data_IF_809134688529
#
_entry.id   IF_809134688529
#
_cell.length_a   1.000
_cell.length_b   1.000
_cell.length_c   1.000
_cell.angle_alpha   90.00
_cell.angle_beta   90.00
_cell.angle_gamma   90.00
#
_symmetry.space_group_name_H-M   'P 1'
#
loop_
_entity.id
_entity.type
_entity.pdbx_description
1 polymer ?
#
# COMPACT_ATOMS: atom_id res chain seq x y z
N UNK A 1 0.26 0.15 -21.55
CA UNK A 1 0.48 0.92 -21.37
C UNK A 1 0.45 1.02 -19.95
N UNK A 2 0.48 -0.06 -18.87
CA UNK A 2 -0.42 0.12 -17.30
C UNK A 2 0.46 -0.71 -16.48
N UNK A 3 2.25 -0.97 -16.30
CA UNK A 3 2.44 -1.58 -15.38
C UNK A 3 3.32 -0.44 -14.43
N UNK A 4 2.51 0.91 -14.53
CA UNK A 4 3.86 1.88 -14.04
C UNK A 4 3.46 1.88 -12.30
N UNK A 5 2.38 1.39 -12.05
CA UNK A 5 2.43 1.23 -10.68
C UNK A 5 2.36 -0.02 -10.17
N UNK A 6 2.52 0.15 -8.72
CA UNK A 6 1.98 -0.95 -7.84
C UNK A 6 0.82 -0.50 -6.64
N UNK A 7 0.35 -1.44 -7.09
CA UNK A 7 -0.82 -1.96 -5.74
C UNK A 7 -0.79 -2.50 -4.71
N UNK A 8 -1.17 -2.31 -3.44
CA UNK A 8 -1.52 -3.07 -2.06
C UNK A 8 -2.67 -2.99 -1.28
N UNK A 9 -3.22 -3.62 -1.93
CA UNK A 9 -4.76 -3.60 -0.73
C UNK A 9 -4.17 -4.10 0.93
N UNK A 10 -4.86 -3.26 1.67
CA UNK A 10 -4.57 -3.69 3.30
C UNK A 10 -5.68 -3.66 3.96
N UNK A 11 -5.97 -4.48 5.02
CA UNK A 11 -7.33 -4.26 5.94
C UNK A 11 -6.76 -3.55 7.72
N UNK A 12 -7.07 -2.84 7.68
CA UNK A 12 -6.83 -2.22 9.08
C UNK A 12 -7.74 -3.41 9.92
N UNK A 13 -7.60 -3.79 11.41
CA UNK A 13 -8.68 -4.04 11.59
C UNK A 13 -9.39 -3.17 12.50
N UNK A 14 -10.17 -3.29 13.71
CA UNK A 14 -11.47 -2.33 13.77
C UNK A 14 -10.55 -1.76 15.78
N UNK A 15 -9.96 -2.21 16.07
CA UNK A 15 -8.88 -2.15 17.37
C UNK A 15 -7.69 -0.64 16.56
N UNK A 16 -7.97 -0.81 15.20
CA UNK A 16 -6.45 0.14 14.97
C UNK A 16 -7.40 1.42 15.03
N UNK A 17 -6.83 2.70 15.65
CA UNK A 17 -7.66 3.65 15.64
C UNK A 17 -7.67 4.45 14.25
N UNK A 18 -8.41 5.56 14.31
CA UNK A 18 -8.36 6.49 13.19
C UNK A 18 -6.88 7.23 13.20
N UNK A 19 -6.24 7.60 14.32
CA UNK A 19 -5.11 8.35 14.67
C UNK A 19 -3.86 7.50 14.19
N UNK A 20 -3.81 6.39 14.48
CA UNK A 20 -2.61 5.18 14.13
C UNK A 20 -2.72 4.79 12.87
N UNK A 21 -3.46 4.91 12.59
CA UNK A 21 -3.77 4.45 10.95
C UNK A 21 -3.11 5.25 9.73
N UNK A 22 -3.64 6.27 10.22
CA UNK A 22 -3.18 8.09 9.60
C UNK A 22 -1.80 7.84 9.81
N UNK A 23 -1.39 8.22 11.03
CA UNK A 23 0.32 8.09 11.73
C UNK A 23 1.14 7.22 10.31
N UNK A 24 0.86 5.90 10.91
CA UNK A 24 1.36 4.58 10.00
C UNK A 24 1.48 4.93 8.30
N UNK A 25 -0.06 5.34 8.03
CA UNK A 25 -0.02 5.49 6.51
C UNK A 25 0.87 6.65 5.53
N UNK A 26 1.33 7.52 6.54
CA UNK A 26 1.78 8.94 6.71
C UNK A 26 3.43 8.61 6.15
N UNK A 27 3.68 7.59 7.36
CA UNK A 27 5.34 7.31 7.44
C UNK A 27 5.16 6.42 5.72
N UNK A 28 4.55 5.68 5.69
CA UNK A 28 4.79 4.74 4.82
C UNK A 28 4.29 5.37 3.04
N UNK A 29 3.93 6.65 3.43
CA UNK A 29 3.70 7.71 2.39
C UNK A 29 5.28 8.64 1.61
N UNK A 30 5.85 8.68 2.92
CA UNK A 30 7.00 9.50 3.05
C UNK A 30 8.27 9.05 2.73
N UNK A 31 8.11 7.67 3.25
CA UNK A 31 9.38 6.96 2.89
C UNK A 31 10.06 5.89 2.30
N UNK A 32 8.26 5.72 1.82
CA UNK A 32 8.52 4.56 1.06
C UNK A 32 7.29 5.01 -0.46
N UNK A 33 7.26 5.76 -0.60
CA UNK A 33 6.46 6.63 -1.19
C UNK A 33 5.09 6.49 -1.96
N UNK A 34 4.48 5.41 -0.68
CA UNK A 34 3.04 5.05 -1.10
C UNK A 34 1.78 6.15 -0.89
N UNK A 35 1.24 6.06 -1.44
CA UNK A 35 0.09 6.81 -1.75
C UNK A 35 -1.40 6.14 -1.81
N UNK A 36 -2.16 7.24 -0.56
CA UNK A 36 -3.31 6.50 -0.76
C UNK A 36 -4.53 6.69 -1.53
N UNK A 37 -5.33 5.68 -1.92
CA UNK A 37 -5.96 5.83 -3.39
C UNK A 37 -7.32 5.17 -2.54
N UNK A 38 -7.78 4.59 -2.01
CA UNK A 38 -9.20 4.12 -1.28
C UNK A 38 -9.15 3.84 -0.07
N UNK A 39 -10.45 4.21 0.89
CA UNK A 39 -10.52 3.84 2.04
C UNK A 39 -12.20 3.49 1.83
N UNK A 40 -12.05 2.35 2.62
CA UNK A 40 -13.50 1.62 2.57
C UNK A 40 -13.69 1.37 4.30
N UNK A 41 -14.63 1.67 5.04
CA UNK A 41 -14.84 1.18 6.11
C UNK A 41 -15.95 0.34 5.97
N UNK A 42 -16.00 -1.02 6.71
CA UNK A 42 -17.11 -1.58 7.19
C UNK A 42 -17.97 -1.44 8.78
N UNK A 43 -19.00 -2.08 8.52
CA UNK A 43 -20.08 -1.90 9.64
C UNK A 43 -19.37 -2.89 10.85
N UNK A 44 -18.47 -4.25 10.89
CA UNK A 44 -17.40 -4.59 11.72
C UNK A 44 -16.61 -3.40 12.18
N UNK A 45 -16.12 -2.35 12.06
CA UNK A 45 -15.42 -1.27 12.35
C UNK A 45 -13.69 -1.40 11.21
N UNK A 46 -13.72 -2.47 10.71
CA UNK A 46 -12.75 -2.55 9.73
C UNK A 46 -12.51 -1.51 8.53
N UNK A 47 -11.22 -1.11 8.38
CA UNK A 47 -11.19 -0.77 6.83
C UNK A 47 -10.41 -1.28 6.15
N UNK A 48 -10.78 -1.34 4.82
CA UNK A 48 -9.80 -1.37 3.60
C UNK A 48 -9.58 -0.16 2.86
N UNK A 49 -8.15 -0.55 2.80
CA UNK A 49 -7.40 0.77 2.57
C UNK A 49 -6.37 0.15 0.90
N UNK A 50 -6.26 0.84 0.06
CA UNK A 50 -5.37 0.39 -1.22
C UNK A 50 -4.13 1.56 -1.44
N UNK A 51 -3.19 1.33 -1.40
CA UNK A 51 -2.13 2.20 -1.86
C UNK A 51 -1.68 2.01 -3.06
N UNK A 52 -1.11 2.81 -3.53
CA UNK A 52 -0.58 2.82 -4.71
C UNK A 52 1.01 3.82 -4.77
N UNK A 53 1.90 2.64 -5.54
CA UNK A 53 2.92 3.78 -5.60
C UNK A 53 3.88 3.72 -7.25
N UNK A 54 4.52 4.39 -7.56
CA UNK A 54 5.15 4.29 -8.81
C UNK A 54 6.25 3.08 -8.56
N UNK A 55 6.29 1.69 -9.95
CA UNK A 55 7.37 1.44 -9.73
C UNK A 55 8.61 2.18 -10.22
N UNK A 56 10.00 1.64 -9.58
CA UNK A 56 10.88 2.54 -9.77
C UNK A 56 11.52 1.55 -11.46
N UNK A 57 12.80 2.10 -11.79
CA UNK A 57 13.17 0.90 -12.73
C UNK A 57 14.18 -0.21 -12.11
N UNK A 58 14.28 0.08 -11.01
CA UNK A 58 15.26 -1.20 -10.56
C UNK A 58 14.20 -2.24 -9.60
N UNK A 59 12.99 -1.90 -9.42
CA UNK A 59 11.71 -3.07 -9.22
C UNK A 59 11.16 -3.62 -10.39
N UNK A 60 11.10 -3.22 -11.66
CA UNK A 60 11.40 -3.74 -13.30
C UNK A 60 12.49 -4.95 -13.38
N UNK A 61 13.66 -4.95 -12.66
CA UNK A 61 14.65 -5.46 -12.77
C UNK A 61 14.67 -7.00 -12.19
N UNK A 62 13.60 -7.64 -11.72
CA UNK A 62 13.15 -8.98 -11.31
C UNK A 62 12.48 -9.52 -12.45
N UNK A 63 13.03 -9.83 -13.61
CA UNK A 63 12.27 -11.12 -14.44
C UNK A 63 13.70 -12.30 -13.84
N UNK A 64 13.20 -13.13 -13.71
CA UNK A 64 13.31 -14.19 -13.56
C UNK A 64 14.52 -14.56 -12.92
N UNK A 65 14.78 -15.06 -11.78
CA UNK A 65 16.14 -15.73 -10.84
C UNK A 65 15.63 -16.92 -10.60
N UNK A 66 16.08 -18.44 -11.65
CA UNK A 66 16.36 -19.60 -11.51
C UNK A 66 17.67 -19.28 -10.64
N UNK A 67 17.57 -20.42 -8.96
CA UNK A 67 18.88 -20.25 -8.66
C UNK A 67 19.77 -20.95 -9.44
N UNK A 68 21.51 -20.81 -8.77
CA UNK A 68 22.55 -21.51 -9.18
C UNK A 68 23.12 -21.47 -8.12
#
# INVERSE_FOLDING_TARGET
MSDEYEWIPLRLPPEVTRLSASIRLSIEAEYRGWELTRVRLYTDGSRRVLLRRKKTRLDSRRPDQPEL
#
